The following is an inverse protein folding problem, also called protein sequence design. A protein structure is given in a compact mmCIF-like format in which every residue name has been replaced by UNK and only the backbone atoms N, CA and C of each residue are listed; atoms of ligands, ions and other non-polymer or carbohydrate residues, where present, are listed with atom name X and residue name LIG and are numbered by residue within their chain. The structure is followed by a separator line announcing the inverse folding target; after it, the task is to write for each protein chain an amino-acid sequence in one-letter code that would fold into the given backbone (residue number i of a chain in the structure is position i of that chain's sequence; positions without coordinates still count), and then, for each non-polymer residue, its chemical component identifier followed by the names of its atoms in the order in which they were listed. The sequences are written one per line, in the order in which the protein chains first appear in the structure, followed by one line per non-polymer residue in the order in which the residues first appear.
data_IF_663391092756
#
_entry.id   IF_663391092756
#
_cell.length_a   1.000
_cell.length_b   1.000
_cell.length_c   1.000
_cell.angle_alpha   90.00
_cell.angle_beta   90.00
_cell.angle_gamma   90.00
#
_symmetry.space_group_name_H-M   'P 1'
#
loop_
_entity.id
_entity.type
_entity.pdbx_description
1 polymer ?
#
# COMPACT_ATOMS: atom_id res chain seq x y z
N UNK A 1 13.46 16.25 3.84
CA UNK A 1 14.78 15.72 4.45
C UNK A 1 14.68 14.15 4.25
N UNK A 2 15.43 13.48 3.06
CA UNK A 2 14.93 12.22 2.89
C UNK A 2 15.28 11.38 3.72
N UNK A 3 14.10 10.13 3.77
CA UNK A 3 14.63 8.76 4.48
C UNK A 3 16.06 8.57 3.26
N UNK A 4 16.74 7.74 3.47
CA UNK A 4 17.54 6.88 2.94
C UNK A 4 16.82 5.24 2.96
N UNK A 5 16.14 5.26 2.08
CA UNK A 5 15.99 3.68 1.53
C UNK A 5 16.96 2.73 2.29
N UNK A 6 16.81 2.44 3.05
CA UNK A 6 17.62 1.29 3.85
C UNK A 6 17.34 -0.21 2.74
N UNK A 7 17.99 -0.39 2.54
CA UNK A 7 18.73 -1.55 1.88
C UNK A 7 17.68 -3.12 2.31
N UNK A 8 16.56 -2.61 2.84
CA UNK A 8 16.16 -4.03 3.48
C UNK A 8 15.13 -4.91 2.18
N UNK A 9 16.06 -5.92 1.88
CA UNK A 9 15.07 -6.62 1.47
C UNK A 9 13.43 -7.34 1.59
N UNK A 10 12.69 -6.90 0.83
CA UNK A 10 11.01 -6.94 1.11
C UNK A 10 11.06 -8.75 1.03
N UNK A 11 10.71 -9.31 2.15
CA UNK A 11 9.81 -10.64 2.25
C UNK A 11 8.58 -10.59 1.70
N UNK A 12 8.27 -11.09 0.58
CA UNK A 12 6.77 -11.43 0.23
C UNK A 12 6.36 -13.02 0.17
N UNK A 13 5.14 -13.04 0.61
CA UNK A 13 4.39 -13.99 0.78
C UNK A 13 3.38 -14.28 -0.59
N UNK A 14 2.90 -15.31 -0.87
CA UNK A 14 1.57 -15.77 -1.07
C UNK A 14 0.13 -15.66 -0.09
N UNK A 15 -0.56 -15.82 -0.54
CA UNK A 15 -1.87 -15.74 0.60
C UNK A 15 -3.56 -16.14 -0.02
N UNK A 16 -3.98 -16.89 0.65
CA UNK A 16 -5.99 -17.08 0.03
C UNK A 16 -6.52 -15.80 -0.25
N UNK A 17 -7.41 -15.32 -1.10
CA UNK A 17 -8.23 -14.76 -0.68
C UNK A 17 -8.70 -14.09 0.67
N UNK A 18 -8.25 -12.73 0.89
CA UNK A 18 -8.81 -12.73 2.73
C UNK A 18 -10.35 -12.88 2.76
N UNK A 19 -10.79 -12.50 1.87
CA UNK A 19 -12.36 -12.23 2.12
C UNK A 19 -13.54 -13.74 2.22
N UNK A 20 -12.54 -14.55 1.32
CA UNK A 20 -13.00 -15.73 0.77
C UNK A 20 -12.73 -17.32 0.90
N UNK A 21 -11.65 -16.65 1.40
CA UNK A 21 -10.14 -18.03 1.84
C UNK A 21 -9.73 -18.90 -0.02
N UNK A 22 -10.53 -18.76 -0.78
CA UNK A 22 -10.26 -19.13 -2.15
C UNK A 22 -8.61 -18.83 -2.57
N UNK A 23 -8.10 -20.31 -3.49
CA UNK A 23 -6.27 -20.00 -3.10
C UNK A 23 -6.25 -19.31 -5.07
N UNK A 24 -7.03 -19.44 -5.96
CA UNK A 24 -6.96 -19.07 -6.75
C UNK A 24 -7.24 -17.45 -7.42
N UNK A 25 -6.33 -17.03 -7.88
CA UNK A 25 -6.64 -15.90 -8.15
C UNK A 25 -5.55 -15.12 -9.90
N UNK A 26 -6.31 -14.37 -10.40
CA UNK A 26 -5.51 -13.79 -11.43
C UNK A 26 -5.22 -12.09 -11.90
N UNK A 27 -3.75 -12.60 -11.58
CA UNK A 27 -3.29 -10.61 -12.11
C UNK A 27 -4.01 -9.60 -12.68
N UNK A 28 -4.04 -8.38 -12.48
CA UNK A 28 -4.71 -7.39 -12.97
C UNK A 28 -3.79 -6.37 -13.28
N UNK A 29 -2.58 -6.31 -12.22
CA UNK A 29 -1.83 -5.08 -12.38
C UNK A 29 -0.13 -5.04 -11.71
N UNK A 30 0.78 -4.81 -12.49
CA UNK A 30 1.67 -4.63 -11.23
C UNK A 30 2.30 -3.25 -11.82
N UNK A 31 2.74 -2.52 -10.44
CA UNK A 31 3.19 -1.29 -10.26
C UNK A 31 3.85 -1.13 -9.01
N UNK A 32 5.02 -0.12 -9.49
CA UNK A 32 5.84 0.71 -8.62
C UNK A 32 4.96 1.26 -7.80
N UNK A 33 5.78 1.56 -6.54
CA UNK A 33 5.49 2.75 -5.33
C UNK A 33 5.61 4.55 -6.40
N UNK A 34 4.69 5.04 -6.81
CA UNK A 34 4.82 6.46 -7.32
C UNK A 34 4.74 7.51 -6.50
N UNK A 35 4.78 7.60 -5.29
CA UNK A 35 4.74 8.96 -4.30
C UNK A 35 6.09 8.62 -3.64
N UNK A 36 6.17 7.34 -2.88
CA UNK A 36 7.51 7.39 -1.82
C UNK A 36 8.75 6.53 -2.56
N UNK A 37 8.57 6.29 -4.08
CA UNK A 37 9.28 5.39 -4.49
C UNK A 37 10.07 4.67 -3.56
N UNK A 38 9.35 3.71 -3.05
CA UNK A 38 9.54 2.46 -2.07
C UNK A 38 10.38 1.18 -3.11
N UNK A 39 11.51 1.10 -3.01
CA UNK A 39 12.01 -0.11 -3.80
C UNK A 39 10.78 -1.57 -3.42
N UNK A 40 9.83 -1.84 -5.13
CA UNK A 40 9.48 -3.52 -4.86
C UNK A 40 8.53 -2.84 -5.91
N UNK A 41 8.13 -4.26 -6.43
CA UNK A 41 6.99 -4.24 -7.39
C UNK A 41 5.57 -5.46 -6.73
N UNK A 42 4.71 -4.11 -6.97
CA UNK A 42 3.53 -4.85 -6.35
C UNK A 42 2.37 -5.36 -7.57
N UNK A 43 2.02 -6.35 -7.18
CA UNK A 43 0.81 -7.11 -7.94
C UNK A 43 -0.53 -6.84 -6.87
N UNK A 44 -1.40 -6.64 -7.82
CA UNK A 44 -2.79 -6.87 -7.86
C UNK A 44 -3.26 -7.87 -8.47
N UNK A 45 -3.65 -8.93 -7.70
CA UNK A 45 -4.53 -10.13 -8.20
C UNK A 45 -6.32 -9.78 -7.86
N UNK A 46 -6.74 -10.66 -8.85
CA UNK A 46 -8.33 -10.84 -8.69
C UNK A 46 -8.57 -11.98 -7.91
N UNK A 47 -9.53 -12.39 -6.79
CA UNK A 47 -9.90 -14.00 -6.83
C UNK A 47 -10.90 -14.23 -7.66
N UNK A 48 -10.95 -15.43 -7.70
CA UNK A 48 -11.29 -16.15 -9.42
C UNK A 48 -12.92 -16.24 -8.70
N UNK A 49 -12.92 -16.42 -7.61
CA UNK A 49 -14.64 -16.79 -7.14
C UNK A 49 -15.26 -15.56 -6.36
N UNK A 50 -14.83 -14.70 -5.10
CA UNK A 50 -15.46 -13.44 -4.78
C UNK A 50 -14.91 -12.12 -6.08
N UNK A 51 -14.35 -12.33 -6.58
CA UNK A 51 -13.71 -11.19 -7.26
C UNK A 51 -12.81 -9.58 -6.59
N UNK A 52 -12.88 -10.09 -5.71
CA UNK A 52 -12.33 -9.08 -4.80
C UNK A 52 -10.70 -8.97 -5.30
N UNK A 53 -10.19 -7.62 -5.07
CA UNK A 53 -8.54 -7.32 -5.59
C UNK A 53 -8.01 -7.38 -4.22
N UNK A 54 -6.70 -7.59 -4.42
CA UNK A 54 -5.59 -7.71 -3.43
C UNK A 54 -4.17 -8.28 -3.75
N UNK A 55 -3.44 -7.58 -2.61
CA UNK A 55 -1.70 -7.48 -3.36
C UNK A 55 -2.02 -9.10 -3.09
N UNK A 56 -1.10 -9.59 -3.80
CA UNK A 56 -0.40 -11.08 -4.19
C UNK A 56 0.60 -11.47 -5.18
N UNK A 57 1.99 -12.05 -4.68
CA UNK A 57 2.17 -11.88 -3.37
C UNK A 57 2.55 -10.69 -2.48
N UNK A 58 2.54 -10.44 -1.14
CA UNK A 58 2.09 -9.82 -0.27
C UNK A 58 3.24 -8.95 1.13
N UNK A 59 3.71 -8.09 0.97
CA UNK A 59 4.94 -7.85 1.86
C UNK A 59 4.48 -8.72 2.96
N UNK A 60 5.53 -9.41 3.89
CA UNK A 60 5.49 -10.96 4.91
C UNK A 60 5.12 -9.09 6.38
N UNK A 61 3.99 -9.96 7.15
CA UNK A 61 4.00 -9.40 8.53
C UNK A 61 5.27 -8.95 8.99
N UNK A 62 6.27 -8.87 8.91
CA UNK A 62 7.61 -8.80 9.67
C UNK A 62 8.32 -7.73 9.16
N UNK A 63 8.17 -7.44 7.88
CA UNK A 63 8.17 -6.09 6.97
C UNK A 63 7.49 -4.98 6.25
N UNK A 64 6.26 -5.66 6.45
CA UNK A 64 5.12 -4.32 6.24
C UNK A 64 5.35 -3.04 6.62
N UNK A 65 5.98 -3.11 8.04
CA UNK A 65 6.06 -1.63 8.81
C UNK A 65 7.03 -0.77 7.85
N UNK A 66 8.41 -1.35 7.17
CA UNK A 66 8.77 -0.35 5.92
C UNK A 66 8.44 0.21 5.22
N UNK A 67 6.76 0.06 4.74
CA UNK A 67 6.16 0.91 3.61
C UNK A 67 5.82 1.99 4.39
N UNK A 68 6.10 2.25 5.73
CA UNK A 68 5.08 3.06 6.30
C UNK A 68 6.26 3.89 7.27
N UNK A 69 6.91 4.62 6.57
CA UNK A 69 7.87 5.91 7.12
C UNK A 69 7.28 6.36 8.46
N UNK A 70 8.33 6.74 9.55
CA UNK A 70 8.45 7.04 10.45
C UNK A 70 7.57 8.53 10.32
N UNK A 71 7.86 9.31 9.28
CA UNK A 71 7.06 10.43 8.74
C UNK A 71 5.97 10.47 8.13
N UNK A 72 5.22 8.97 7.95
CA UNK A 72 4.53 9.02 6.97
C UNK A 72 2.98 10.10 7.34
N UNK A 73 2.66 10.79 7.30
CA UNK A 73 1.65 12.55 6.71
C UNK A 73 0.63 12.08 7.27
N UNK A 74 -0.28 10.78 7.26
CA UNK A 74 -1.38 10.89 7.72
C UNK A 74 -1.68 10.19 8.83
N UNK A 75 -0.69 10.21 9.81
CA UNK A 75 -0.44 9.69 11.28
C UNK A 75 -0.07 11.25 12.28
N UNK A 76 0.06 11.94 11.60
CA UNK A 76 1.14 13.45 11.99
C UNK A 76 -0.04 14.36 12.41
N UNK A 77 -1.42 14.71 12.38
CA UNK A 77 -2.11 15.20 12.81
C UNK A 77 -2.24 16.33 12.30
N UNK A 78 -3.36 16.81 11.04
CA UNK A 78 -3.96 18.28 11.01
C UNK A 78 -2.98 19.78 10.65
N UNK A 79 -2.26 19.44 9.15
CA UNK A 79 -1.84 20.91 8.69
C UNK A 79 -3.11 21.53 8.75
N UNK A 80 -3.68 22.81 9.20
CA UNK A 80 -4.44 23.51 9.23
C UNK A 80 -5.06 23.65 8.20
N UNK A 81 -6.48 22.58 7.75
CA UNK A 81 -7.16 23.29 6.94
C UNK A 81 -8.29 24.55 7.25
N UNK A 82 -7.65 25.69 6.96
CA UNK A 82 -8.19 26.99 7.51
C UNK A 82 -8.62 27.12 5.84
N UNK A 83 -10.01 26.39 6.00
CA UNK A 83 -10.94 26.62 4.74
C UNK A 83 -11.49 28.32 4.75
N UNK A 84 -11.17 29.18 4.53
CA UNK A 84 -11.52 30.25 4.52
C UNK A 84 -12.40 30.15 3.15
N UNK A 85 -13.67 30.59 4.42
CA UNK A 85 -15.04 30.86 3.70
C UNK A 85 -15.37 32.48 2.93
N UNK A 86 -14.63 32.27 2.07
CA UNK A 86 -14.88 33.60 1.10
C UNK A 86 -16.31 34.11 1.07
N UNK A 87 -16.85 34.71 2.02
CA UNK A 87 -18.48 35.19 1.89
C UNK A 87 -18.73 35.85 0.94
N UNK A 88 -19.87 35.50 -0.14
CA UNK A 88 -20.09 35.97 -1.50
C UNK A 88 -20.95 37.44 -0.94
N UNK A 89 -21.12 38.07 -0.47
CA UNK A 89 -22.28 39.43 -0.42
C UNK A 89 -22.42 39.59 -2.07
#
# INVERSE_FOLDING_TARGET
MSQPASHNSVAWETTACPLCGETRSTPILRASDLLYRVLGEFSLVRCDACRHVFLNPRPTRECIGNFYSADYGPFRGGGDCKLRIVGRT
#
